data_IF_973627758866
#
_entry.id   IF_973627758866
#
_cell.length_a   1.000
_cell.length_b   1.000
_cell.length_c   1.000
_cell.angle_alpha   90.00
_cell.angle_beta   90.00
_cell.angle_gamma   90.00
#
_symmetry.space_group_name_H-M   'P 1'
#
loop_
_entity.id
_entity.type
_entity.pdbx_description
1 polymer ?
#
# COMPACT_ATOMS: atom_id res chain seq x y z
N UNK A 1 -11.34 17.50 -13.22
CA UNK A 1 -9.90 16.76 -13.46
C UNK A 1 -9.44 17.29 -12.08
N UNK A 2 -9.75 18.70 -11.68
CA UNK A 2 -8.47 19.06 -9.90
C UNK A 2 -8.98 18.47 -9.18
N UNK A 3 -10.20 18.23 -9.07
CA UNK A 3 -10.77 17.10 -8.03
C UNK A 3 -10.24 15.63 -7.57
N UNK A 4 -10.04 15.52 -9.02
CA UNK A 4 -9.82 13.91 -9.05
C UNK A 4 -8.07 13.37 -8.47
N UNK A 5 -7.26 14.61 -9.25
CA UNK A 5 -6.05 14.64 -8.93
C UNK A 5 -5.88 15.17 -7.39
N UNK A 6 -6.56 15.82 -6.95
CA UNK A 6 -6.67 16.35 -5.30
C UNK A 6 -6.71 14.77 -4.15
N UNK A 7 -8.07 14.64 -4.96
CA UNK A 7 -8.26 13.19 -4.27
C UNK A 7 -7.34 12.25 -3.94
N UNK A 8 -6.44 12.13 -5.33
CA UNK A 8 -5.19 11.02 -6.15
C UNK A 8 -4.43 11.54 -4.89
N UNK A 9 -3.65 12.56 -5.14
CA UNK A 9 -2.45 12.97 -4.04
C UNK A 9 -2.83 12.74 -3.05
N UNK A 10 -4.14 13.04 -2.37
CA UNK A 10 -4.46 12.59 -0.55
C UNK A 10 -4.45 11.42 -1.05
N UNK A 11 -4.82 10.19 -1.37
CA UNK A 11 -4.45 8.35 -1.48
C UNK A 11 -3.48 8.00 -1.54
N UNK A 12 -2.69 9.03 -1.93
CA UNK A 12 -0.90 8.94 -2.11
C UNK A 12 -0.17 8.99 -1.13
N UNK A 13 -0.63 10.10 -0.30
CA UNK A 13 -0.04 10.36 1.16
C UNK A 13 -0.50 9.87 2.17
N UNK A 14 -1.98 8.80 2.23
CA UNK A 14 -2.37 8.32 2.85
C UNK A 14 -2.32 6.63 2.93
N UNK A 15 -1.73 6.13 1.77
CA UNK A 15 -1.04 4.85 1.63
C UNK A 15 0.24 4.95 2.56
N UNK A 16 0.89 6.10 1.65
CA UNK A 16 2.39 6.94 2.31
C UNK A 16 2.49 6.63 4.21
N UNK A 17 1.21 6.95 4.94
CA UNK A 17 0.96 7.04 6.26
C UNK A 17 0.75 5.27 6.46
N UNK A 18 0.31 4.62 5.56
CA UNK A 18 -0.08 3.17 5.96
C UNK A 18 1.78 2.59 5.76
N UNK A 19 2.48 2.75 5.06
CA UNK A 19 3.94 2.53 5.13
C UNK A 19 4.47 2.87 6.00
N UNK A 20 4.53 4.23 6.58
CA UNK A 20 5.14 4.60 7.47
C UNK A 20 4.83 3.92 9.07
N UNK A 21 3.59 3.83 9.33
CA UNK A 21 3.05 2.87 10.43
C UNK A 21 4.08 1.20 10.38
N UNK A 22 3.73 0.48 8.91
CA UNK A 22 4.25 -0.59 8.76
C UNK A 22 5.64 -0.43 9.09
N UNK A 23 6.35 0.33 8.70
CA UNK A 23 7.91 0.65 8.46
C UNK A 23 8.96 1.08 10.18
N UNK A 24 7.79 1.69 10.90
CA UNK A 24 7.91 1.86 12.25
C UNK A 24 7.56 0.49 12.85
N UNK A 25 6.83 -0.60 13.04
CA UNK A 25 6.52 -1.91 13.47
C UNK A 25 7.61 -2.78 13.30
N UNK A 26 7.62 -2.24 11.78
CA UNK A 26 9.55 -3.64 10.93
C UNK A 26 10.62 -3.24 11.87
N UNK A 27 10.78 -2.08 12.24
CA UNK A 27 12.19 -1.18 12.90
C UNK A 27 12.62 -2.00 13.98
N UNK A 28 11.32 -2.45 14.75
CA UNK A 28 11.75 -3.06 15.56
C UNK A 28 12.39 -4.55 15.90
N UNK A 29 13.36 -5.04 16.26
CA UNK A 29 14.17 -5.82 16.17
C UNK A 29 14.07 -7.04 17.15
N UNK A 30 12.99 -6.43 18.48
CA UNK A 30 12.75 -7.71 19.45
C UNK A 30 11.09 -8.14 18.79
N UNK A 31 10.90 -7.84 17.77
CA UNK A 31 9.51 -8.44 17.36
C UNK A 31 9.64 -9.56 16.40
N UNK A 32 9.27 -10.73 17.10
CA UNK A 32 9.73 -11.77 16.26
C UNK A 32 8.64 -11.96 14.76
N UNK A 33 8.93 -13.02 13.59
CA UNK A 33 8.92 -12.58 12.16
C UNK A 33 7.53 -12.41 12.41
N UNK A 34 6.41 -13.52 12.67
CA UNK A 34 5.05 -13.40 12.77
C UNK A 34 4.71 -12.51 13.12
N UNK A 35 5.06 -11.50 14.49
CA UNK A 35 4.44 -10.75 14.89
C UNK A 35 4.80 -9.62 14.04
N UNK A 36 6.34 -9.22 13.72
CA UNK A 36 6.16 -8.09 12.37
C UNK A 36 5.75 -8.05 11.60
N UNK A 37 4.88 -9.31 11.07
CA UNK A 37 3.84 -9.55 9.74
C UNK A 37 3.04 -9.04 10.29
N UNK A 38 1.80 -9.39 10.86
CA UNK A 38 0.68 -9.14 11.60
C UNK A 38 0.72 -7.71 12.10
N UNK A 39 0.87 -7.32 13.07
CA UNK A 39 1.42 -6.23 13.16
C UNK A 39 1.62 -4.60 12.21
N UNK A 40 2.63 -5.26 11.46
CA UNK A 40 3.03 -4.43 10.26
C UNK A 40 1.56 -4.27 9.53
N UNK A 41 0.82 -5.47 9.55
CA UNK A 41 -0.24 -5.92 8.22
C UNK A 41 -1.54 -4.43 8.95
N UNK A 42 -1.56 -4.98 10.00
CA UNK A 42 -2.76 -4.06 10.98
C UNK A 42 -2.10 -2.57 10.88
N UNK A 43 -0.77 -2.27 11.15
CA UNK A 43 -0.36 -1.31 11.17
C UNK A 43 -0.51 -0.34 9.21
N UNK A 44 -0.49 -0.63 8.57
CA UNK A 44 -0.56 -0.78 7.06
C UNK A 44 -2.29 -0.14 6.50
N UNK A 45 -2.68 -0.77 7.17
CA UNK A 45 -3.87 -1.18 6.66
C UNK A 45 -5.13 0.17 7.10
N UNK A 46 -4.24 0.69 8.05
CA UNK A 46 -4.98 2.52 8.14
C UNK A 46 -4.63 3.57 6.81
N UNK A 47 -4.25 3.09 6.18
CA UNK A 47 -3.93 3.51 4.78
C UNK A 47 -4.93 3.65 4.10
N UNK A 48 -5.16 2.14 3.91
CA UNK A 48 -6.52 1.97 3.34
C UNK A 48 -7.68 2.62 4.09
N UNK A 49 -7.85 2.91 5.17
CA UNK A 49 -8.50 2.94 5.96
C UNK A 49 -9.00 4.62 5.42
N UNK A 50 -7.97 5.16 6.06
CA UNK A 50 -7.66 6.59 5.40
C UNK A 50 -8.39 6.83 3.82
N UNK A 51 -8.06 6.23 2.62
CA UNK A 51 -8.18 6.71 1.48
C UNK A 51 -9.72 6.07 0.88
N UNK A 52 -10.60 5.24 1.77
CA UNK A 52 -12.24 4.64 1.66
C UNK A 52 -12.68 5.42 2.65
N UNK A 53 -12.26 6.08 3.70
CA UNK A 53 -13.25 6.80 4.55
C UNK A 53 -13.22 8.55 3.96
N UNK A 54 -12.06 8.87 3.60
CA UNK A 54 -12.43 10.15 3.04
C UNK A 54 -12.89 9.93 1.65
N UNK A 55 -12.95 9.31 0.72
CA UNK A 55 -13.02 9.12 -0.57
C UNK A 55 -12.04 9.74 -1.57
N UNK A 56 -10.81 9.34 -1.24
CA UNK A 56 -9.89 9.50 -1.83
C UNK A 56 -9.36 8.19 -3.02
N UNK A 57 -9.02 8.83 -4.38
CA UNK A 57 -8.89 8.24 -5.53
C UNK A 57 -7.72 7.42 -5.23
N UNK A 58 -7.42 5.73 -5.41
CA UNK A 58 -6.85 5.11 -5.41
C UNK A 58 -6.71 4.64 -6.82
N UNK A 59 -4.96 4.47 -7.39
CA UNK A 59 -5.41 3.57 -8.59
C UNK A 59 -5.02 2.38 -8.55
N UNK A 60 -5.07 1.45 -6.92
CA UNK A 60 -5.31 -0.28 -7.17
C UNK A 60 -6.89 0.02 -6.87
N UNK A 61 -7.86 0.74 -6.08
CA UNK A 61 -9.06 1.11 -6.05
C UNK A 61 -9.97 0.68 -7.48
N UNK A 62 -9.17 1.99 -8.32
CA UNK A 62 -9.23 2.40 -9.63
C UNK A 62 -9.68 0.97 -10.31
N UNK A 63 -9.15 0.52 -10.32
CA UNK A 63 -9.31 -1.09 -11.18
C UNK A 63 -10.48 -1.61 -11.05
N UNK A 64 -11.33 -1.10 -10.17
CA UNK A 64 -13.40 -1.47 -10.12
C UNK A 64 -13.40 -1.22 -11.55
N UNK A 65 -13.07 0.21 -11.58
CA UNK A 65 -13.52 0.95 -13.27
C UNK A 65 -14.04 -0.08 -14.08
N UNK A 66 -12.71 -1.06 -14.30
CA UNK A 66 -12.51 -2.05 -15.54
C UNK A 66 -14.13 -2.57 -15.86
N UNK A 67 -14.71 -3.29 -14.55
CA UNK A 67 -16.25 -3.18 -14.72
C UNK A 67 -17.43 -2.48 -15.46
N UNK A 68 -17.37 -1.38 -14.82
CA UNK A 68 -18.21 -0.22 -15.66
C UNK A 68 -17.89 -0.50 -17.16
N UNK A 69 -16.40 -0.76 -17.39
CA UNK A 69 -15.75 -0.80 -19.06
C UNK A 69 -16.03 -1.74 -19.49
N UNK A 70 -16.30 -2.72 -18.70
CA UNK A 70 -16.47 -4.45 -19.48
C UNK A 70 -18.23 -4.21 -19.74
N UNK A 71 -19.05 -3.38 -18.98
CA UNK A 71 -20.51 -3.39 -19.50
C UNK A 71 -20.69 -2.29 -20.21
N UNK A 72 -19.60 -1.86 -20.71
CA UNK A 72 -20.27 -0.49 -21.38
C UNK A 72 -20.51 0.99 -21.53
N UNK A 73 -20.47 0.97 -19.83
CA UNK A 73 -20.68 2.26 -19.12
C UNK A 73 -19.54 2.98 -19.29
N UNK A 74 -18.40 2.94 -19.61
CA UNK A 74 -17.57 3.70 -19.41
C UNK A 74 -16.19 3.34 -20.79
N UNK A 75 -15.93 4.19 -21.27
CA UNK A 75 -15.26 4.22 -23.13
C UNK A 75 -13.62 3.92 -22.23
N UNK A 76 -13.07 2.99 -22.91
CA UNK A 76 -11.66 2.32 -22.84
C UNK A 76 -10.62 3.98 -22.92
N UNK A 77 -11.01 5.04 -23.47
CA UNK A 77 -9.90 6.44 -23.02
C UNK A 77 -10.36 7.09 -21.97
N UNK A 78 -11.51 6.92 -21.48
CA UNK A 78 -11.99 7.07 -20.06
C UNK A 78 -11.29 6.55 -18.61
N UNK A 79 -11.10 5.26 -19.00
CA UNK A 79 -10.73 4.18 -18.24
C UNK A 79 -8.86 4.13 -18.06
N UNK A 80 -8.64 4.76 -19.21
CA UNK A 80 -6.85 4.56 -19.64
C UNK A 80 -6.98 5.95 -18.82
N UNK A 81 -7.41 7.07 -19.10
CA UNK A 81 -7.11 8.31 -18.58
C UNK A 81 -7.10 8.49 -17.24
N UNK A 82 -8.39 7.88 -16.45
CA UNK A 82 -8.33 7.67 -14.81
C UNK A 82 -7.46 7.58 -14.58
N UNK A 83 -6.84 6.22 -15.00
CA UNK A 83 -5.78 5.44 -14.27
C UNK A 83 -4.50 6.02 -14.57
N UNK A 84 -4.55 6.90 -15.13
CA UNK A 84 -3.34 7.47 -15.89
C UNK A 84 -2.96 8.62 -14.35
N UNK A 85 -4.29 9.31 -15.07
CA UNK A 85 -4.67 11.11 -13.78
C UNK A 85 -3.83 9.97 -12.58
N UNK A 86 -4.73 8.95 -11.99
CA UNK A 86 -4.62 9.01 -10.26
C UNK A 86 -3.21 8.10 -10.07
N UNK A 87 -3.10 7.11 -11.17
CA UNK A 87 -1.64 6.70 -10.56
C UNK A 87 -0.38 7.99 -10.75
N UNK A 88 -0.08 8.94 -11.37
CA UNK A 88 0.55 9.67 -11.28
C UNK A 88 0.10 10.85 -9.99
N UNK A 89 -1.32 10.92 -9.37
CA UNK A 89 -1.45 11.49 -8.24
C UNK A 89 -1.16 11.05 -7.41
N UNK A 90 -1.37 9.86 -7.14
CA UNK A 90 -0.92 9.06 -6.10
C UNK A 90 0.64 9.17 -5.86
N UNK A 91 1.58 8.99 -7.06
CA UNK A 91 2.97 9.12 -6.71
C UNK A 91 3.51 10.36 -5.95
N UNK A 92 2.71 11.77 -6.40
CA UNK A 92 3.03 12.88 -6.10
C UNK A 92 2.45 12.73 -4.72
N UNK A 93 1.28 12.58 -4.39
CA UNK A 93 1.25 12.14 -2.73
C UNK A 93 2.14 11.21 -1.69
N UNK A 94 2.24 10.63 -2.46
CA UNK A 94 3.28 9.69 -1.69
C UNK A 94 5.01 9.64 -1.48
N UNK A 95 5.24 10.89 -2.52
CA UNK A 95 6.49 11.22 -2.97
C UNK A 95 6.46 12.30 -2.10
N UNK A 96 5.57 13.50 -1.73
CA UNK A 96 5.25 14.43 -1.16
C UNK A 96 4.96 14.61 0.23
N UNK A 97 4.47 13.12 0.75
CA UNK A 97 4.50 12.45 2.58
C UNK A 97 6.08 12.10 2.39
N UNK A 98 6.59 11.23 1.90
CA UNK A 98 8.48 11.01 1.93
C UNK A 98 8.95 11.99 2.31
N UNK A 99 8.88 13.31 1.73
CA UNK A 99 9.70 14.33 1.87
C UNK A 99 9.09 15.61 3.46
N UNK A 100 8.48 15.04 3.44
CA UNK A 100 7.83 15.81 4.97
C UNK A 100 7.94 15.24 5.98
N UNK A 101 8.32 13.57 5.76
CA UNK A 101 8.19 12.51 7.37
C UNK A 101 9.77 12.80 7.21
N UNK A 102 10.82 12.88 5.94
CA UNK A 102 11.94 12.96 5.87
C UNK A 102 12.78 14.34 6.61
N UNK A 103 11.81 15.45 6.38
CA UNK A 103 12.23 16.71 6.77
C UNK A 103 11.90 16.98 8.87
N UNK A 104 11.17 15.91 9.26
CA UNK A 104 10.52 15.91 10.27
C UNK A 104 11.58 15.13 10.80
N UNK A 105 12.48 14.41 10.72
CA UNK A 105 13.39 14.41 11.27
C UNK A 105 13.09 12.46 11.89
N UNK A 106 11.59 12.25 11.62
CA UNK A 106 10.80 10.99 11.83
C UNK A 106 11.97 9.72 11.28
N UNK A 107 12.99 9.60 10.60
CA UNK A 107 13.70 8.65 10.02
C UNK A 107 15.10 8.49 11.12
N UNK A 108 15.44 9.35 12.11
CA UNK A 108 16.17 9.01 13.10
C UNK A 108 15.75 8.09 14.39
N UNK A 109 14.32 8.13 14.53
CA UNK A 109 13.55 7.28 15.38
C UNK A 109 14.49 5.96 15.38
N UNK A 110 14.24 5.44 16.75
CA UNK A 110 14.96 4.65 17.36
C UNK A 110 16.27 4.08 16.74
N UNK A 111 17.19 5.09 17.33
CA UNK A 111 18.76 5.39 16.50
C UNK A 111 18.77 4.66 15.66
N UNK A 112 17.98 5.95 14.23
CA UNK A 112 18.07 5.34 12.73
C UNK A 112 17.68 4.13 12.43
N UNK A 113 17.06 3.37 13.67
CA UNK A 113 16.28 2.19 12.69
C UNK A 113 15.40 1.79 11.85
N UNK A 114 14.20 2.90 12.02
CA UNK A 114 13.52 3.35 11.34
C UNK A 114 13.93 3.19 9.77
N UNK A 115 15.07 4.66 9.27
CA UNK A 115 15.40 4.53 8.17
C UNK A 115 16.45 3.49 7.46
N UNK A 116 17.06 2.81 8.28
CA UNK A 116 17.79 1.64 7.89
C UNK A 116 16.81 0.47 6.93
N UNK A 117 15.74 0.41 8.50
CA UNK A 117 14.44 -0.59 7.26
C UNK A 117 13.68 -0.02 6.33
N UNK A 118 13.35 1.41 6.12
CA UNK A 118 13.24 1.82 5.01
C UNK A 118 13.56 1.66 3.54
N UNK A 119 15.11 1.92 3.89
CA UNK A 119 16.03 1.76 2.95
C UNK A 119 16.25 0.37 2.37
N UNK A 120 16.29 -1.04 3.42
CA UNK A 120 16.44 -2.09 3.39
C UNK A 120 15.12 -2.45 2.01
N UNK A 121 14.04 -2.34 2.97
CA UNK A 121 12.90 -2.27 2.12
C UNK A 121 12.85 -2.20 0.59
N UNK A 122 12.73 -0.71 0.27
CA UNK A 122 13.56 -0.33 -1.02
C UNK A 122 14.48 -0.87 -1.56
N UNK A 123 15.31 -1.44 -1.19
CA UNK A 123 16.60 -1.98 -1.82
C UNK A 123 16.13 -3.92 -2.58
N UNK A 124 15.71 -3.97 -1.42
CA UNK A 124 14.97 -5.86 -1.63
C UNK A 124 13.87 -5.32 -2.57
N UNK A 125 13.01 -4.44 -2.78
CA UNK A 125 12.25 -4.53 -4.05
C UNK A 125 12.21 -4.04 -5.49
N UNK A 126 13.58 -3.44 -5.03
CA UNK A 126 14.39 -2.87 -6.57
C UNK A 126 15.26 -4.41 -6.93
N UNK A 127 15.59 -5.36 -6.66
CA UNK A 127 16.06 -6.24 -6.32
C UNK A 127 15.55 -7.38 -7.18
N UNK A 128 14.12 -7.41 -7.43
CA UNK A 128 12.83 -8.53 -7.53
C UNK A 128 12.80 -8.64 -9.00
N UNK A 129 13.42 -10.00 -9.48
CA UNK A 129 12.72 -10.14 -10.84
C UNK A 129 11.79 -9.43 -11.27
N UNK A 130 11.63 -9.41 -12.63
CA UNK A 130 10.14 -8.57 -13.15
C UNK A 130 8.97 -9.33 -13.47
N UNK A 131 9.48 -10.86 -13.45
CA UNK A 131 8.10 -11.97 -13.21
C UNK A 131 7.96 -11.85 -12.29
N UNK A 132 8.50 -12.31 -10.85
CA UNK A 132 7.98 -11.48 -9.09
C UNK A 132 7.54 -10.44 -9.04
N UNK A 133 8.07 -9.23 -9.68
CA UNK A 133 7.13 -8.14 -9.17
C UNK A 133 5.61 -7.87 -10.03
N UNK A 134 5.45 -8.99 -10.65
CA UNK A 134 4.11 -8.73 -11.75
C UNK A 134 3.42 -10.12 -10.99
N UNK A 135 3.49 -10.81 -10.63
CA UNK A 135 2.45 -11.55 -10.02
C UNK A 135 2.12 -11.24 -8.76
N UNK A 136 3.37 -10.66 -7.65
CA UNK A 136 3.24 -9.72 -6.51
C UNK A 136 2.28 -8.74 -6.58
N UNK A 137 2.39 -7.88 -8.06
CA UNK A 137 1.62 -6.63 -8.02
C UNK A 137 -0.19 -7.46 -8.40
N UNK A 138 -0.50 -8.42 -9.09
CA UNK A 138 -1.59 -8.73 -9.60
C UNK A 138 -1.99 -9.24 -8.11
N UNK A 139 -1.38 -10.26 -7.59
CA UNK A 139 -1.84 -10.85 -5.61
C UNK A 139 -2.64 -9.35 -5.11
N UNK A 140 -1.34 -8.61 -4.94
CA UNK A 140 -1.42 -7.20 -4.34
C UNK A 140 -2.80 -6.86 -4.61
N UNK A 141 -2.82 -6.03 -6.01
CA UNK A 141 -4.04 -5.41 -6.28
C UNK A 141 -5.28 -6.58 -6.30
N UNK A 142 -5.51 -7.69 -6.59
CA UNK A 142 -7.03 -8.42 -6.09
C UNK A 142 -7.04 -8.21 -4.38
N UNK A 143 -6.36 -8.71 -3.34
CA UNK A 143 -6.67 -8.21 -2.26
C UNK A 143 -6.69 -7.10 -2.17
N UNK A 144 -6.22 -5.80 -2.40
CA UNK A 144 -7.17 -4.63 -2.43
C UNK A 144 -7.94 -4.17 -2.58
N UNK A 145 -8.71 -4.70 -4.37
CA UNK A 145 -9.77 -4.57 -4.94
C UNK A 145 -11.02 -5.15 -3.81
N UNK A 146 -10.63 -6.53 -3.40
CA UNK A 146 -11.56 -7.02 -2.96
C UNK A 146 -12.02 -6.35 -1.26
N UNK A 147 -10.75 -6.01 -0.79
CA UNK A 147 -11.28 -5.02 0.61
C UNK A 147 -11.96 -3.73 -0.04
N UNK A 148 -12.01 -3.39 -1.21
CA UNK A 148 -12.36 -1.95 -1.45
C UNK A 148 -13.95 -2.33 -2.07
N UNK A 149 -14.14 -3.04 -2.73
CA UNK A 149 -15.59 -3.91 -3.11
C UNK A 149 -16.32 -3.70 -1.22
N UNK A 150 -15.35 -4.91 -0.46
CA UNK A 150 -16.22 -4.89 0.76
C UNK A 150 -16.72 -4.24 0.86
N UNK A 151 -15.60 -2.61 1.64
CA UNK A 151 -15.94 -1.64 1.88
C UNK A 151 -17.00 -0.87 1.48
N UNK A 152 -17.82 -1.28 0.42
CA UNK A 152 -18.43 -0.49 -0.67
C UNK A 152 -20.06 -1.40 0.05
N UNK A 153 -20.18 -2.50 0.48
CA UNK A 153 -20.98 -2.82 1.38
C UNK A 153 -21.12 -2.35 3.01
N UNK A 154 -20.04 -1.64 3.14
CA UNK A 154 -20.06 -1.08 4.44
C UNK A 154 -20.77 0.59 4.57
N UNK A 155 -22.29 0.30 5.75
CA UNK A 155 -22.86 1.11 5.87
C UNK A 155 -22.33 2.66 7.05
N UNK A 156 -21.52 2.48 7.82
CA UNK A 156 -20.86 3.04 8.77
C UNK A 156 -19.09 2.80 8.51
N UNK A 157 -18.44 4.13 9.09
CA UNK A 157 -17.06 3.85 8.94
C UNK A 157 -16.40 2.54 9.81
N UNK A 158 -16.84 2.29 10.62
CA UNK A 158 -16.90 0.77 11.64
C UNK A 158 -17.29 0.00 10.66
N UNK A 159 -17.91 -0.22 9.89
CA UNK A 159 -18.35 -1.93 9.00
C UNK A 159 -16.96 -1.36 8.04
N UNK A 160 -16.75 -0.12 7.41
CA UNK A 160 -15.66 0.10 6.37
C UNK A 160 -14.66 -0.32 6.59
N UNK A 161 -14.13 -0.06 8.13
CA UNK A 161 -12.45 -0.14 8.38
C UNK A 161 -12.45 -1.55 8.99
N UNK A 162 -13.73 -3.02 9.44
CA UNK A 162 -13.63 -3.64 9.83
C UNK A 162 -13.24 -4.48 8.27
N UNK A 163 -14.36 -4.52 7.37
CA UNK A 163 -14.08 -5.05 5.39
C UNK A 163 -12.59 -4.51 5.27
N UNK A 164 -11.51 -4.03 5.28
CA UNK A 164 -10.43 -3.41 5.12
C UNK A 164 -9.28 -4.05 5.93
N UNK A 165 -9.75 -4.31 7.27
CA UNK A 165 -8.23 -4.42 7.87
C UNK A 165 -7.95 -5.80 7.64
N UNK A 166 -9.16 -6.98 7.58
CA UNK A 166 -8.49 -8.27 7.27
C UNK A 166 -8.15 -8.72 5.95
N UNK A 167 -8.41 -8.14 5.09
CA UNK A 167 -7.77 -8.83 4.10
C UNK A 167 -6.04 -7.73 3.53
N UNK A 168 -6.29 -6.33 4.03
CA UNK A 168 -5.21 -5.91 3.99
C UNK A 168 -3.93 -6.49 5.11
N UNK A 169 -4.25 -6.40 6.19
CA UNK A 169 -3.66 -7.75 7.18
C UNK A 169 -2.89 -8.69 6.33
N UNK A 170 -3.63 -9.58 5.94
CA UNK A 170 -3.44 -10.79 5.23
C UNK A 170 -2.53 -10.52 4.36
N UNK A 171 -2.70 -9.73 3.35
CA UNK A 171 -1.78 -9.18 2.16
C UNK A 171 -0.59 -9.00 2.82
N UNK A 172 -0.04 -8.21 3.57
CA UNK A 172 1.28 -7.95 4.18
C UNK A 172 1.64 -9.04 4.84
N UNK A 173 0.71 -9.63 5.56
CA UNK A 173 1.66 -11.18 6.58
C UNK A 173 1.79 -12.20 5.27
N UNK A 174 1.15 -12.12 4.50
CA UNK A 174 1.78 -13.18 3.29
C UNK A 174 3.23 -12.71 2.32
N UNK A 175 2.95 -11.30 2.40
CA UNK A 175 4.48 -11.00 1.82
C UNK A 175 4.20 -10.74 0.62
N UNK A 176 3.33 -10.50 0.03
CA UNK A 176 3.24 -9.89 -1.29
C UNK A 176 3.71 -8.17 -1.21
N UNK A 177 4.03 -7.53 -0.23
CA UNK A 177 4.61 -6.45 -0.32
C UNK A 177 6.26 -6.16 -0.28
N UNK A 178 6.60 -7.32 0.30
CA UNK A 178 7.44 -7.80 0.81
C UNK A 178 9.09 -8.71 0.46
N UNK A 179 9.37 -7.85 -0.75
CA UNK A 179 11.32 -9.30 -0.51
C UNK A 179 11.84 -9.52 1.10
N UNK A 180 11.88 -11.07 0.82
CA UNK A 180 12.59 -11.27 1.97
C UNK A 180 13.42 -11.57 1.44
N UNK A 181 15.06 -10.95 2.06
CA UNK A 181 16.31 -11.51 1.29
C UNK A 181 16.40 -13.21 2.08
N UNK A 182 16.99 -13.54 0.93
CA UNK A 182 16.47 -15.44 1.53
C UNK A 182 18.09 -15.27 2.43
N UNK A 183 17.71 -15.91 3.90
CA UNK A 183 18.99 -15.69 4.88
C UNK A 183 19.41 -17.03 4.27
N UNK A 184 20.29 -17.20 4.00
CA UNK A 184 20.99 -18.15 3.26
C UNK A 184 20.66 -19.55 4.18
N UNK A 185 19.95 -20.60 3.17
CA UNK A 185 20.28 -21.71 3.40
C UNK A 185 21.52 -22.42 2.83
N UNK A 186 22.02 -22.95 3.20
CA UNK A 186 23.51 -23.47 2.66
C UNK A 186 25.08 -22.66 2.54
N UNK A 187 25.58 -22.40 3.58
CA UNK A 187 26.72 -22.58 3.41
C UNK A 187 26.94 -23.85 4.33
N UNK A 188 27.38 -24.74 3.05
CA UNK A 188 28.16 -26.14 4.00
C UNK A 188 29.76 -25.93 4.69
N UNK A 189 30.09 -26.27 5.46
CA UNK A 189 31.16 -26.42 6.63
C UNK A 189 32.26 -26.97 5.42
#
# INVERSE_FOLDING_TARGET
WLTQAALGVLAGAFIGFGALMFTLVASDAALGFAATRLLGGLAFSLGLVLVTVAGAELFTGNHLIAMAWASGQVSTAQLLRNWAVVCAANLVGAVGLALLVFWSGHASMNDGAVARTAVRIATSKAQLPIAELFFRGVLCNTLVCMAVWMAMAGRSVSDKAVAIVFPITAFVAAGFEHAHPHSGLGQPR
#
